data_IF_170453196904
#
_entry.id   IF_170453196904
#
_cell.length_a   1.000
_cell.length_b   1.000
_cell.length_c   1.000
_cell.angle_alpha   90.00
_cell.angle_beta   90.00
_cell.angle_gamma   90.00
#
_symmetry.space_group_name_H-M   'P 1'
#
loop_
_entity.id
_entity.type
_entity.pdbx_description
1 polymer ?
#
# COMPACT_ATOMS: atom_id res chain seq x y z
N UNK A 1 -8.89 1.47 11.23
CA UNK A 1 -9.12 2.37 10.10
C UNK A 1 -8.34 3.46 10.99
N UNK A 2 -7.19 4.09 10.69
CA UNK A 2 -6.76 5.47 11.06
C UNK A 2 -7.17 6.86 11.02
N UNK A 3 -8.12 7.18 9.83
CA UNK A 3 -9.14 8.43 9.83
C UNK A 3 -8.62 9.45 9.04
N UNK A 4 -7.60 8.99 7.90
CA UNK A 4 -7.38 9.53 6.75
C UNK A 4 -8.35 9.70 6.00
N UNK A 5 -8.68 11.27 5.11
CA UNK A 5 -9.50 11.16 4.45
C UNK A 5 -8.96 10.77 2.79
N UNK A 6 -8.25 9.85 2.39
CA UNK A 6 -7.58 9.40 1.17
C UNK A 6 -6.25 8.81 1.59
N UNK A 7 -5.77 8.28 0.35
CA UNK A 7 -4.64 7.28 -0.03
C UNK A 7 -3.49 8.09 -1.23
N UNK A 8 -2.47 8.06 -1.19
CA UNK A 8 -1.55 8.40 -2.16
C UNK A 8 -0.76 6.97 -2.25
N UNK A 9 -0.69 6.64 -3.75
CA UNK A 9 -0.36 5.47 -4.33
C UNK A 9 0.98 5.84 -5.30
N UNK A 10 1.92 5.65 -5.26
CA UNK A 10 2.61 5.30 -6.58
C UNK A 10 3.22 4.27 -6.88
N UNK A 11 5.02 3.92 -6.37
CA UNK A 11 5.43 2.56 -6.71
C UNK A 11 5.05 1.64 -6.23
N UNK A 12 4.10 1.54 -5.45
CA UNK A 12 3.34 0.25 -4.59
C UNK A 12 2.51 -0.38 -6.04
N UNK A 13 1.89 0.47 -7.00
CA UNK A 13 1.23 -0.02 -8.08
C UNK A 13 1.95 -0.10 -9.25
N UNK A 14 2.88 0.65 -9.51
CA UNK A 14 3.85 0.69 -11.17
C UNK A 14 5.18 -0.13 -10.96
N UNK A 15 5.18 -0.58 -9.63
CA UNK A 15 6.44 -1.83 -9.40
C UNK A 15 5.93 -3.02 -9.15
N UNK A 16 4.22 -3.20 -9.51
CA UNK A 16 4.17 -4.48 -8.52
C UNK A 16 3.92 -5.63 -10.07
N UNK A 17 3.64 -6.70 -10.23
CA UNK A 17 3.78 -7.58 -10.92
C UNK A 17 2.46 -7.40 -12.04
N UNK A 18 1.43 -6.90 -11.45
CA UNK A 18 0.07 -6.67 -12.33
C UNK A 18 -0.45 -5.55 -11.65
N UNK A 19 0.45 -3.93 -12.32
CA UNK A 19 -0.27 -2.69 -12.04
C UNK A 19 -1.78 -2.52 -12.26
N UNK A 20 -2.45 -3.06 -13.05
CA UNK A 20 -3.97 -2.39 -13.31
C UNK A 20 -4.18 -3.22 -12.51
N UNK A 21 -4.18 -4.40 -12.35
CA UNK A 21 -5.11 -5.27 -11.07
C UNK A 21 -5.18 -5.05 -9.41
N UNK A 22 -3.55 -4.43 -9.34
CA UNK A 22 -3.60 -3.68 -8.08
C UNK A 22 -3.91 -2.05 -7.98
N UNK A 23 -4.15 -1.17 -9.34
CA UNK A 23 -4.50 0.07 -8.92
C UNK A 23 -6.17 -0.09 -8.81
N UNK A 24 -7.22 -0.59 -9.35
CA UNK A 24 -8.50 -1.18 -9.39
C UNK A 24 -8.37 -2.01 -7.77
N UNK A 25 -7.63 -2.72 -7.59
CA UNK A 25 -7.86 -3.58 -6.21
C UNK A 25 -7.47 -2.13 -4.79
N UNK A 26 -6.99 -1.44 -5.29
CA UNK A 26 -6.20 -0.21 -4.56
C UNK A 26 -7.60 1.19 -4.06
N UNK A 27 -8.00 1.17 -5.50
CA UNK A 27 -9.45 1.99 -5.40
C UNK A 27 -10.43 1.40 -4.64
N UNK A 28 -10.94 0.26 -4.97
CA UNK A 28 -11.99 -0.50 -4.04
C UNK A 28 -11.61 -0.42 -2.85
N UNK A 29 -10.40 -0.65 -2.45
CA UNK A 29 -10.36 -0.82 -0.57
C UNK A 29 -10.28 0.23 -0.14
N UNK A 30 -10.43 1.66 -0.68
CA UNK A 30 -10.44 2.61 0.11
C UNK A 30 -11.81 2.99 -0.14
N UNK A 31 -12.44 2.63 -1.28
CA UNK A 31 -13.97 3.15 -1.23
C UNK A 31 -14.62 2.39 -0.02
N UNK A 32 -14.42 1.06 -0.28
CA UNK A 32 -15.01 -0.24 0.89
C UNK A 32 -13.82 -0.57 2.11
N UNK A 33 -13.60 0.76 2.63
CA UNK A 33 -12.40 -0.11 3.72
C UNK A 33 -13.09 -0.44 5.13
N UNK A 34 -14.13 -0.53 4.96
CA UNK A 34 -14.78 -1.51 6.57
C UNK A 34 -15.81 -2.33 6.24
N UNK A 35 -16.12 -3.05 4.38
CA UNK A 35 -16.20 -4.33 4.63
C UNK A 35 -15.42 -5.19 3.97
N UNK A 36 -15.09 -5.88 5.01
CA UNK A 36 -13.94 -7.02 5.24
C UNK A 36 -14.11 -8.22 3.76
N UNK A 37 -15.27 -8.52 4.23
CA UNK A 37 -15.34 -9.86 2.79
C UNK A 37 -14.91 -9.05 1.40
N UNK A 38 -15.10 -7.54 0.74
CA UNK A 38 -14.68 -7.08 -0.01
C UNK A 38 -13.39 -7.02 -0.28
N UNK A 39 -12.50 -6.71 1.64
CA UNK A 39 -11.26 -6.24 1.42
C UNK A 39 -10.95 -7.99 1.36
N UNK A 40 -11.41 -8.87 1.31
CA UNK A 40 -10.37 -10.13 1.32
C UNK A 40 -10.86 -10.18 -0.14
N UNK A 41 -11.51 -10.37 -0.74
CA UNK A 41 -11.73 -10.49 -1.90
C UNK A 41 -10.80 -10.03 -3.49
N UNK A 42 -10.89 -8.47 -3.12
CA UNK A 42 -10.13 -7.78 -3.76
C UNK A 42 -8.27 -7.67 -3.74
N UNK A 43 -8.56 -8.10 -2.52
CA UNK A 43 -6.68 -8.61 -2.02
C UNK A 43 -6.23 -10.21 -2.73
N UNK A 44 -7.28 -10.88 -3.29
CA UNK A 44 -6.55 -12.08 -4.12
C UNK A 44 -6.10 -11.43 -5.71
N UNK A 45 -4.58 -12.75 -5.68
CA UNK A 45 -4.57 -12.90 -7.55
C UNK A 45 -4.06 -11.50 -7.80
N UNK A 46 -3.11 -10.45 -6.98
CA UNK A 46 -2.99 -9.01 -7.26
C UNK A 46 -1.45 -9.16 -8.53
N UNK A 47 -1.00 -10.99 -8.12
CA UNK A 47 0.36 -11.15 -7.87
C UNK A 47 1.24 -10.69 -7.06
N UNK A 48 2.78 -10.36 -7.47
CA UNK A 48 3.65 -9.81 -6.46
C UNK A 48 3.90 -7.91 -6.44
N UNK A 49 3.60 -7.99 -5.04
CA UNK A 49 4.27 -7.02 -4.42
C UNK A 49 5.40 -6.14 -4.89
N UNK A 50 5.54 -5.01 -5.10
CA UNK A 50 6.59 -3.87 -4.92
C UNK A 50 7.51 -4.29 -3.87
N UNK A 51 9.00 -4.74 -3.95
CA UNK A 51 9.75 -5.01 -2.84
C UNK A 51 10.15 -3.60 -1.87
N UNK A 52 10.00 -3.31 -0.90
CA UNK A 52 10.21 -2.67 0.18
C UNK A 52 11.01 -2.69 0.73
N UNK A 53 12.02 -1.44 1.31
CA UNK A 53 13.13 -1.50 2.08
C UNK A 53 12.53 -1.15 3.53
N UNK A 54 13.42 -1.73 4.32
CA UNK A 54 13.14 -1.92 5.76
C UNK A 54 13.68 -0.98 6.57
N UNK A 55 13.12 0.20 7.28
CA UNK A 55 13.60 1.34 7.78
C UNK A 55 15.03 1.32 8.52
N UNK A 56 15.58 0.15 9.00
CA UNK A 56 16.19 -0.16 9.69
C UNK A 56 17.88 -0.14 8.88
N UNK A 57 17.35 -0.34 7.55
CA UNK A 57 18.72 -0.73 6.83
C UNK A 57 19.22 1.12 5.96
N UNK A 58 18.05 1.84 5.99
CA UNK A 58 18.24 3.44 5.49
C UNK A 58 19.00 3.69 6.37
N UNK A 59 19.96 4.60 5.54
CA UNK A 59 20.67 5.43 6.49
C UNK A 59 20.25 6.48 7.09
N UNK A 60 20.96 7.25 8.45
CA UNK A 60 19.57 7.93 9.16
C UNK A 60 19.72 9.23 8.53
N UNK A 61 20.46 9.74 7.57
CA UNK A 61 19.82 11.08 6.83
C UNK A 61 19.21 11.42 5.71
N UNK A 62 18.89 9.94 5.33
CA UNK A 62 17.82 9.97 4.23
C UNK A 62 16.66 9.64 4.87
N UNK A 63 16.48 9.30 6.05
CA UNK A 63 15.40 9.06 6.59
C UNK A 63 14.15 10.12 7.02
N UNK A 64 13.08 10.55 6.23
CA UNK A 64 11.87 11.37 6.54
C UNK A 64 11.68 11.83 8.21
N UNK A 65 11.82 10.47 8.80
CA UNK A 65 11.11 10.91 10.05
C UNK A 65 12.19 10.14 11.31
N UNK A 66 12.33 10.45 12.18
CA UNK A 66 13.10 9.59 13.40
C UNK A 66 12.01 8.57 13.68
N UNK A 67 12.73 7.50 14.70
CA UNK A 67 11.69 6.57 14.71
C UNK A 67 11.23 6.91 16.59
N UNK A 68 10.14 7.12 16.57
CA UNK A 68 9.73 8.20 18.10
C UNK A 68 8.93 9.27 18.05
N UNK A 69 7.80 9.15 19.13
CA UNK A 69 7.31 10.14 19.48
C UNK A 69 7.98 10.08 20.91
#
# INVERSE_FOLDING_TARGET
QLGCDGVFVGSGIFKSGNPAARARAVVAAVTHYDDYAVLAEISANLGEAMPGLEIASIAPEQRMQERGW
#
